data_IF_310901659636
#
_entry.id   IF_310901659636
#
_cell.length_a   1.000
_cell.length_b   1.000
_cell.length_c   1.000
_cell.angle_alpha   90.00
_cell.angle_beta   90.00
_cell.angle_gamma   90.00
#
_symmetry.space_group_name_H-M   'P 1'
#
loop_
_entity.id
_entity.type
_entity.pdbx_description
1 polymer ?
#
# COMPACT_ATOMS: atom_id res chain seq x y z
N UNK A 1 -18.96 -4.46 2.33
CA UNK A 1 -17.55 -3.72 2.34
C UNK A 1 -17.58 -3.56 3.72
N UNK A 2 -18.12 -2.12 4.16
CA UNK A 2 -18.40 -1.70 5.56
C UNK A 2 -18.27 -2.54 6.45
N UNK A 3 -18.98 -4.28 6.40
CA UNK A 3 -18.63 -4.86 7.49
C UNK A 3 -17.17 -5.10 7.88
N UNK A 4 -16.94 -6.21 6.45
CA UNK A 4 -15.67 -6.13 6.50
C UNK A 4 -14.56 -5.23 6.53
N UNK A 5 -14.74 -4.32 6.40
CA UNK A 5 -13.41 -3.27 7.07
C UNK A 5 -13.35 -3.02 8.68
N UNK A 6 -14.62 -3.04 9.30
CA UNK A 6 -14.68 -3.20 10.66
C UNK A 6 -13.82 -4.31 11.02
N UNK A 7 -13.84 -5.33 10.85
CA UNK A 7 -13.48 -6.53 11.19
C UNK A 7 -12.03 -6.64 11.02
N UNK A 8 -12.00 -5.68 9.66
CA UNK A 8 -10.06 -5.60 8.97
C UNK A 8 -9.46 -5.18 10.19
N UNK A 9 -9.67 -4.01 10.60
CA UNK A 9 -9.67 -2.70 10.76
C UNK A 9 -9.33 -2.85 12.72
N UNK A 10 -10.39 -4.26 13.26
CA UNK A 10 -10.94 -4.46 14.82
C UNK A 10 -9.70 -5.88 15.04
N UNK A 11 -9.36 -6.47 13.89
CA UNK A 11 -8.18 -7.42 13.65
C UNK A 11 -7.30 -7.11 13.79
N UNK A 12 -6.68 -5.85 13.26
CA UNK A 12 -5.60 -5.22 13.44
C UNK A 12 -5.24 -4.67 15.01
N UNK A 13 -6.04 -3.87 15.26
CA UNK A 13 -5.84 -3.34 16.44
C UNK A 13 -5.72 -4.54 17.52
N UNK A 14 -6.40 -5.44 17.58
CA UNK A 14 -5.98 -7.07 18.43
C UNK A 14 -4.93 -7.42 18.39
N UNK A 15 -4.86 -7.66 16.92
CA UNK A 15 -3.30 -8.68 16.78
C UNK A 15 -1.96 -7.56 16.97
N UNK A 16 -2.29 -6.13 17.00
CA UNK A 16 -1.43 -5.60 16.82
C UNK A 16 -0.01 -5.70 16.35
N UNK A 17 -0.33 -6.52 15.11
CA UNK A 17 0.78 -7.26 14.06
C UNK A 17 2.19 -6.39 14.28
N UNK A 18 3.57 -6.98 15.14
CA UNK A 18 5.09 -6.71 15.10
C UNK A 18 4.95 -6.34 13.23
N UNK A 19 5.23 -5.75 12.77
CA UNK A 19 4.95 -5.36 11.22
C UNK A 19 6.53 -4.65 11.11
N UNK A 20 7.31 -5.40 10.06
CA UNK A 20 9.05 -4.97 9.57
C UNK A 20 8.53 -4.23 8.65
N UNK A 21 9.68 -3.17 8.57
CA UNK A 21 9.27 -2.11 7.49
C UNK A 21 10.89 -1.77 6.91
N UNK A 22 11.19 -2.36 5.43
CA UNK A 22 12.39 -2.12 4.86
C UNK A 22 12.11 -0.84 4.18
N UNK A 23 12.00 0.57 4.32
CA UNK A 23 11.64 1.24 3.78
C UNK A 23 12.27 2.48 3.62
N UNK A 24 11.77 3.77 2.97
CA UNK A 24 13.14 4.78 3.14
C UNK A 24 13.33 5.82 3.98
N UNK A 25 14.39 5.81 4.12
CA UNK A 25 15.00 7.31 5.53
C UNK A 25 13.98 8.70 5.58
N UNK A 26 13.92 8.95 3.81
CA UNK A 26 12.52 10.22 4.14
C UNK A 26 11.48 10.04 5.20
N UNK A 27 11.01 8.71 5.12
CA UNK A 27 9.60 8.48 5.82
C UNK A 27 9.67 7.90 6.46
N UNK A 28 10.68 7.24 6.98
CA UNK A 28 10.92 5.97 8.36
C UNK A 28 10.10 6.51 9.66
N UNK A 29 9.89 7.48 9.99
CA UNK A 29 9.42 8.07 11.60
C UNK A 29 8.12 8.38 10.85
N UNK A 30 7.70 8.55 9.38
CA UNK A 30 6.30 8.65 9.52
C UNK A 30 5.60 7.22 9.48
N UNK A 31 6.31 6.13 8.77
CA UNK A 31 5.42 4.82 8.88
C UNK A 31 5.61 4.80 9.89
N UNK A 32 6.68 4.32 10.82
CA UNK A 32 6.55 4.08 12.41
C UNK A 32 5.05 4.92 13.34
N UNK A 33 5.14 5.70 12.96
CA UNK A 33 3.88 6.84 14.27
C UNK A 33 3.01 6.33 13.24
N UNK A 34 2.67 6.60 12.41
CA UNK A 34 1.13 6.15 11.67
C UNK A 34 1.14 3.96 11.87
N UNK A 35 1.78 3.46 11.81
CA UNK A 35 1.35 2.11 12.25
C UNK A 35 1.21 2.20 13.74
N UNK A 36 1.62 2.91 15.06
CA UNK A 36 1.85 3.43 15.98
C UNK A 36 -0.09 3.49 15.84
N UNK A 37 0.19 4.71 15.38
CA UNK A 37 -1.57 5.14 15.49
C UNK A 37 -2.67 4.34 14.97
N UNK A 38 -2.76 3.65 13.89
CA UNK A 38 -3.40 2.20 13.63
C UNK A 38 -3.52 1.41 14.29
N UNK A 39 -2.92 1.13 15.56
CA UNK A 39 -2.50 0.35 16.49
C UNK A 39 -2.03 -1.20 16.21
N UNK A 40 -1.04 -0.69 14.96
CA UNK A 40 0.08 -2.40 14.89
C UNK A 40 1.18 -1.55 15.80
N UNK A 41 2.62 -2.32 15.50
CA UNK A 41 3.93 -2.48 16.29
C UNK A 41 4.77 -2.57 15.04
N UNK A 42 5.61 -1.33 14.75
CA UNK A 42 6.83 -0.89 13.63
C UNK A 42 7.92 -1.83 13.91
N UNK A 43 8.63 -2.49 13.37
CA UNK A 43 10.14 -2.36 13.58
C UNK A 43 11.01 -2.39 12.06
N UNK A 44 11.65 -1.07 12.32
CA UNK A 44 12.56 -0.96 11.32
C UNK A 44 13.87 -0.96 11.23
N UNK A 45 14.25 -2.19 10.43
CA UNK A 45 15.04 -2.71 10.25
C UNK A 45 16.03 -2.97 8.76
N UNK A 46 16.77 -2.59 8.67
CA UNK A 46 17.91 -2.55 6.97
C UNK A 46 18.86 -3.05 6.48
N UNK A 47 19.65 -3.32 7.79
CA UNK A 47 20.67 -4.14 7.92
C UNK A 47 20.63 -5.85 7.54
N UNK A 48 21.76 -6.09 6.37
CA UNK A 48 21.38 -7.37 5.61
C UNK A 48 22.00 -8.76 7.01
N UNK A 49 22.37 -7.75 7.71
CA UNK A 49 22.88 -8.72 9.02
C UNK A 49 21.77 -9.36 10.11
N UNK A 50 20.69 -8.59 9.88
CA UNK A 50 20.24 -8.24 11.02
C UNK A 50 18.25 -9.06 10.46
N UNK A 51 18.17 -8.58 9.02
CA UNK A 51 16.89 -8.55 8.86
C UNK A 51 15.96 -9.79 8.27
N UNK A 52 17.00 -11.12 8.69
CA UNK A 52 16.47 -12.33 8.48
C UNK A 52 15.75 -13.00 9.68
N UNK A 53 16.37 -12.55 11.19
CA UNK A 53 16.15 -12.58 12.34
C UNK A 53 15.05 -11.17 12.70
N UNK A 54 14.77 -10.06 12.13
CA UNK A 54 13.82 -9.61 12.72
C UNK A 54 12.55 -9.81 11.78
N UNK A 55 12.47 -10.44 10.54
CA UNK A 55 11.63 -10.80 9.73
C UNK A 55 11.20 -12.36 10.94
N UNK A 56 11.87 -12.84 11.19
CA UNK A 56 11.50 -14.28 11.85
C UNK A 56 10.35 -14.04 13.02
N UNK A 57 10.71 -12.63 13.53
CA UNK A 57 10.11 -11.99 14.35
C UNK A 57 8.69 -11.88 14.26
N UNK A 58 8.61 -11.32 13.06
CA UNK A 58 7.86 -10.26 12.67
C UNK A 58 6.30 -10.68 12.54
N UNK A 59 5.07 -10.80 11.87
CA UNK A 59 3.92 -11.23 11.30
C UNK A 59 3.80 -10.44 10.15
N UNK A 60 4.15 -9.45 9.71
CA UNK A 60 4.39 -9.03 8.15
C UNK A 60 5.57 -8.33 8.09
N UNK A 61 5.73 -8.22 6.27
CA UNK A 61 7.34 -7.75 5.75
C UNK A 61 6.60 -6.57 5.06
N UNK A 62 6.98 -5.42 4.77
CA UNK A 62 7.12 -4.58 3.91
C UNK A 62 8.11 -3.86 3.44
N UNK A 63 8.32 -3.68 2.04
CA UNK A 63 9.35 -3.66 1.25
C UNK A 63 8.79 -2.57 0.34
N UNK A 64 9.74 -1.45 0.52
CA UNK A 64 9.71 -0.03 0.13
C UNK A 64 10.72 0.36 -0.94
N UNK A 65 11.12 0.99 -2.39
CA UNK A 65 12.15 0.68 -2.64
C UNK A 65 12.13 2.46 -3.04
N UNK A 66 11.87 3.19 -2.10
CA UNK A 66 12.81 4.47 -2.47
C UNK A 66 13.96 4.65 -1.35
N UNK A 67 14.74 5.50 -1.86
CA UNK A 67 16.27 6.10 -1.73
C UNK A 67 17.08 4.93 -1.66
N UNK A 68 16.63 3.59 -2.76
CA UNK A 68 17.55 2.22 -2.81
C UNK A 68 18.95 2.91 -2.99
N UNK A 69 19.43 1.73 -2.54
CA UNK A 69 20.92 1.62 -2.34
C UNK A 69 21.44 0.01 -2.49
N UNK A 70 22.67 -0.15 -2.37
CA UNK A 70 22.89 -1.72 -2.55
C UNK A 70 23.38 -2.62 -1.07
N UNK A 71 23.13 -1.92 -0.49
CA UNK A 71 22.83 -2.99 1.15
C UNK A 71 21.07 -2.74 1.46
N UNK A 72 20.13 -1.76 1.02
CA UNK A 72 19.14 -2.24 1.18
C UNK A 72 18.68 -2.94 0.54
N UNK A 73 19.02 -3.39 -1.08
CA UNK A 73 18.38 -4.25 -2.04
C UNK A 73 19.33 -5.63 -1.05
N UNK A 74 20.64 -5.57 -1.11
CA UNK A 74 20.65 -7.08 -0.10
C UNK A 74 19.46 -7.48 1.00
N UNK A 75 19.70 -6.49 1.80
CA UNK A 75 18.62 -6.58 3.15
C UNK A 75 17.24 -6.91 2.65
N UNK A 76 16.61 -6.49 1.41
CA UNK A 76 15.20 -6.62 1.03
C UNK A 76 15.41 -8.29 0.29
N UNK A 77 16.20 -8.63 -0.38
CA UNK A 77 16.19 -9.55 -1.15
C UNK A 77 15.95 -11.17 -0.06
N UNK A 78 17.39 -10.53 1.00
CA UNK A 78 17.48 -11.69 1.97
C UNK A 78 15.97 -12.00 3.08
N UNK A 79 15.56 -10.66 3.59
CA UNK A 79 14.74 -10.47 3.98
C UNK A 79 12.80 -11.01 3.63
N UNK A 80 12.84 -10.52 2.89
CA UNK A 80 11.29 -11.31 1.28
C UNK A 80 11.72 -12.34 1.18
N UNK A 81 12.81 -13.52 1.06
CA UNK A 81 13.45 -14.41 0.75
C UNK A 81 12.39 -15.29 2.08
N UNK A 82 13.42 -14.78 3.43
CA UNK A 82 12.69 -15.35 4.88
C UNK A 82 11.40 -15.18 4.94
N UNK A 83 10.84 -14.44 5.00
CA UNK A 83 9.32 -13.87 5.07
C UNK A 83 8.53 -15.05 4.03
N UNK A 84 9.06 -15.25 2.91
CA UNK A 84 8.25 -16.39 1.92
C UNK A 84 8.40 -17.75 2.36
N UNK A 85 9.63 -18.11 3.11
CA UNK A 85 9.61 -19.45 3.68
C UNK A 85 8.84 -19.60 4.83
N UNK A 86 8.89 -18.28 5.81
CA UNK A 86 8.11 -18.95 7.10
C UNK A 86 6.54 -18.01 6.61
N UNK A 87 6.06 -18.04 5.36
CA UNK A 87 4.96 -17.77 5.00
C UNK A 87 4.34 -16.69 5.46
N UNK A 88 5.13 -15.62 5.69
CA UNK A 88 4.93 -14.31 6.47
C UNK A 88 4.36 -13.70 4.99
N UNK A 89 3.48 -12.96 5.40
CA UNK A 89 2.59 -12.13 4.25
C UNK A 89 3.81 -10.86 3.72
N UNK A 90 4.32 -10.87 2.44
CA UNK A 90 5.51 -9.36 2.34
C UNK A 90 4.03 -8.52 1.73
N UNK A 91 4.55 -7.09 1.50
CA UNK A 91 3.80 -6.11 0.77
C UNK A 91 4.87 -5.30 0.07
N UNK A 92 4.92 -4.81 -0.67
CA UNK A 92 5.91 -4.47 -2.06
C UNK A 92 5.34 -2.51 -2.47
N UNK A 93 6.36 -1.79 -1.95
CA UNK A 93 6.10 -0.05 -2.88
C UNK A 93 7.09 -0.07 -3.32
N UNK A 94 6.80 -0.09 -4.85
CA UNK A 94 7.57 0.26 -6.02
C UNK A 94 8.22 1.69 -6.13
N UNK A 95 8.43 2.27 -5.62
CA UNK A 95 8.52 4.05 -5.36
C UNK A 95 9.76 3.89 -6.33
N UNK A 96 9.17 4.73 -6.70
CA UNK A 96 9.49 5.25 -8.63
C UNK A 96 10.40 4.12 -9.67
N UNK A 97 9.36 3.29 -9.79
CA UNK A 97 9.53 1.81 -10.76
C UNK A 97 9.77 3.00 -11.98
N UNK A 98 9.89 2.52 -13.45
CA UNK A 98 9.53 3.23 -14.39
C UNK A 98 10.81 4.88 -14.65
N UNK A 99 10.85 4.96 -13.11
CA UNK A 99 11.82 6.51 -13.29
C UNK A 99 13.54 6.23 -13.29
N UNK A 100 13.81 5.20 -12.57
CA UNK A 100 15.11 4.57 -13.37
C UNK A 100 15.63 2.96 -13.31
N UNK A 101 16.57 2.97 -14.11
CA UNK A 101 16.74 1.59 -14.53
C UNK A 101 16.99 0.38 -13.58
N UNK A 102 17.80 1.13 -12.56
CA UNK A 102 18.42 0.61 -10.91
C UNK A 102 17.00 -0.07 -9.97
N UNK A 103 16.52 1.05 -10.15
CA UNK A 103 14.60 0.79 -9.46
C UNK A 103 13.83 -0.11 -10.30
N UNK A 104 13.68 -0.52 -11.44
CA UNK A 104 13.02 -1.34 -12.35
C UNK A 104 13.20 -2.68 -12.56
N UNK A 105 14.73 -2.59 -12.59
CA UNK A 105 15.51 -3.69 -12.54
C UNK A 105 15.80 -4.91 -11.11
N UNK A 106 15.42 -3.71 -9.67
CA UNK A 106 15.35 -4.31 -8.85
C UNK A 106 13.62 -4.98 -8.23
N UNK A 107 12.49 -4.43 -8.74
CA UNK A 107 11.49 -4.41 -8.46
C UNK A 107 11.20 -5.68 -9.73
N UNK A 108 11.31 -5.70 -10.51
CA UNK A 108 11.19 -6.97 -11.94
C UNK A 108 12.03 -8.38 -10.88
N UNK A 109 13.23 -8.47 -10.61
CA UNK A 109 13.61 -9.18 -9.84
C UNK A 109 13.11 -10.01 -8.62
N UNK A 110 12.69 -8.76 -7.82
CA UNK A 110 11.96 -9.28 -6.91
C UNK A 110 10.74 -10.18 -7.14
N UNK A 111 9.95 -9.61 -8.23
CA UNK A 111 8.37 -10.29 -8.30
C UNK A 111 9.23 -11.54 -9.16
N UNK A 112 10.19 -12.26 -10.01
CA UNK A 112 10.57 -12.77 -10.22
C UNK A 112 11.32 -14.00 -9.03
N UNK A 113 11.25 -13.59 -8.08
CA UNK A 113 11.89 -14.29 -6.96
C UNK A 113 11.18 -14.75 -5.74
N UNK A 114 10.05 -13.31 -5.35
CA UNK A 114 9.28 -13.10 -3.94
C UNK A 114 8.00 -13.32 -4.53
N UNK A 115 7.19 -13.66 -3.59
CA UNK A 115 5.64 -14.18 -3.63
C UNK A 115 5.31 -12.10 -3.04
N UNK A 116 4.55 -11.41 -3.24
CA UNK A 116 3.73 -10.36 -2.36
C UNK A 116 2.31 -10.87 -2.01
N UNK A 117 1.85 -10.67 -1.23
CA UNK A 117 0.56 -11.13 -0.86
C UNK A 117 -0.06 -9.31 -0.97
N UNK A 118 0.55 -8.46 -1.67
CA UNK A 118 0.14 -7.33 -1.83
C UNK A 118 1.41 -6.44 -2.55
N UNK A 119 0.67 -5.66 -3.53
CA UNK A 119 1.66 -4.17 -3.99
C UNK A 119 0.74 -3.16 -3.99
N UNK A 120 1.32 -2.13 -3.94
CA UNK A 120 1.03 -0.69 -3.47
C UNK A 120 1.91 0.22 -4.36
N UNK A 121 1.44 0.99 -5.44
CA UNK A 121 2.71 2.20 -5.65
C UNK A 121 1.27 2.72 -6.39
N UNK A 122 1.94 4.26 -7.05
CA UNK A 122 0.71 5.17 -7.94
C UNK A 122 0.66 4.45 -9.59
N UNK A 123 -0.47 4.72 -10.10
CA UNK A 123 -0.39 4.26 -11.47
C UNK A 123 -0.21 3.65 -12.41
N UNK A 124 1.32 5.01 -12.38
CA UNK A 124 2.56 4.99 -13.57
C UNK A 124 3.17 4.12 -12.98
N UNK A 125 3.60 4.15 -11.43
CA UNK A 125 4.90 2.89 -10.92
C UNK A 125 4.19 1.44 -11.30
N UNK A 126 3.07 1.40 -11.19
CA UNK A 126 2.19 0.03 -11.43
C UNK A 126 2.07 -0.12 -12.70
N UNK A 127 1.79 0.61 -13.67
CA UNK A 127 2.00 0.05 -15.04
C UNK A 127 2.98 -0.26 -15.12
N UNK A 128 4.19 0.84 -15.37
CA UNK A 128 5.46 0.60 -15.63
C UNK A 128 6.33 -0.78 -14.85
N UNK A 129 5.55 -0.92 -13.39
CA UNK A 129 5.84 -2.62 -13.57
C UNK A 129 4.66 -3.80 -13.89
N UNK A 130 3.81 -3.76 -14.41
CA UNK A 130 3.00 -4.82 -14.68
C UNK A 130 2.80 -4.52 -16.57
N UNK A 131 3.54 -3.49 -17.28
CA UNK A 131 3.51 -3.40 -18.62
C UNK A 131 4.95 -3.16 -19.28
N UNK A 132 5.95 -2.44 -18.33
CA UNK A 132 6.79 -2.30 -18.99
C UNK A 132 6.89 -0.22 -18.98
N UNK A 133 8.27 0.07 -19.26
CA UNK A 133 8.77 1.36 -19.71
C UNK A 133 8.17 2.01 -21.41
N UNK A 134 8.16 0.51 -22.05
CA UNK A 134 8.09 1.12 -23.25
C UNK A 134 6.69 0.84 -23.76
N UNK A 135 5.96 0.38 -23.18
CA UNK A 135 4.06 0.48 -23.57
C UNK A 135 3.63 2.18 -23.98
N UNK A 136 4.14 2.64 -23.85
CA UNK A 136 3.25 4.15 -24.02
C UNK A 136 2.96 5.06 -25.46
N UNK A 137 3.01 4.00 -26.18
CA UNK A 137 2.36 3.90 -27.60
C UNK A 137 1.38 3.21 -27.86
N UNK A 138 0.13 3.78 -28.15
CA UNK A 138 -1.20 3.04 -28.46
C UNK A 138 -1.98 2.83 -27.77
N UNK A 139 -2.89 1.38 -27.35
CA UNK A 139 -3.66 0.78 -26.92
C UNK A 139 -3.07 1.03 -25.62
N UNK A 140 -2.32 1.47 -25.07
CA UNK A 140 -1.40 1.40 -23.49
C UNK A 140 -1.67 2.61 -23.25
N UNK A 141 -1.97 3.93 -23.55
CA UNK A 141 -1.82 5.10 -23.13
C UNK A 141 -3.60 5.21 -22.39
N UNK A 142 -4.22 3.79 -21.94
CA UNK A 142 -5.52 4.05 -20.55
C UNK A 142 -5.04 3.83 -19.65
N UNK A 143 -3.70 3.01 -19.17
CA UNK A 143 -3.46 2.70 -18.08
C UNK A 143 -2.48 3.92 -17.20
N UNK A 144 -1.44 4.50 -18.21
CA UNK A 144 -0.91 5.35 -17.92
C UNK A 144 -1.59 6.95 -17.59
N UNK A 145 -2.59 7.05 -17.89
CA UNK A 145 -3.47 7.73 -17.87
C UNK A 145 -4.40 7.38 -16.42
N UNK A 146 -4.26 8.80 -15.33
CA UNK A 146 -5.04 8.83 -14.13
C UNK A 146 -6.68 8.09 -14.10
N UNK A 147 -6.55 6.94 -13.10
CA UNK A 147 -7.46 6.26 -13.44
C UNK A 147 -8.70 7.27 -12.71
N UNK A 148 -10.00 6.90 -13.97
CA UNK A 148 -10.79 7.94 -13.40
C UNK A 148 -11.81 7.04 -13.89
N UNK A 149 -13.75 7.56 -13.17
CA UNK A 149 -14.65 6.76 -13.33
C UNK A 149 -15.11 6.28 -14.95
N UNK A 150 -14.51 6.86 -16.02
CA UNK A 150 -14.67 6.54 -17.17
C UNK A 150 -14.09 5.69 -17.27
N UNK A 151 -12.55 5.35 -16.99
CA UNK A 151 -11.82 4.30 -17.62
C UNK A 151 -11.43 2.75 -16.44
N UNK A 152 -11.83 3.23 -14.86
CA UNK A 152 -11.47 2.50 -14.16
C UNK A 152 -11.94 0.89 -14.08
N UNK A 153 -12.90 0.76 -14.67
CA UNK A 153 -13.31 -0.85 -15.20
C UNK A 153 -12.20 -1.41 -16.25
N UNK A 154 -11.97 -0.68 -17.11
CA UNK A 154 -10.61 -1.12 -18.32
C UNK A 154 -9.17 -1.12 -17.60
N UNK A 155 -8.96 -0.58 -17.03
CA UNK A 155 -7.54 -0.71 -15.82
C UNK A 155 -7.87 -1.89 -14.97
N UNK A 156 -8.88 -1.58 -14.28
CA UNK A 156 -8.81 -3.36 -13.52
C UNK A 156 -9.08 -3.81 -14.12
N UNK A 157 -9.37 -4.68 -15.23
CA UNK A 157 -9.02 -5.98 -16.31
C UNK A 157 -8.11 -6.48 -16.36
N UNK A 158 -7.02 -4.80 -17.08
CA UNK A 158 -5.44 -4.84 -17.00
C UNK A 158 -4.80 -4.96 -16.49
N UNK A 159 -5.06 -4.61 -15.03
CA UNK A 159 -4.05 -5.14 -13.82
C UNK A 159 -4.64 -6.32 -13.13
N UNK A 160 -5.90 -7.10 -13.31
CA UNK A 160 -6.44 -8.45 -13.51
C UNK A 160 -4.99 -9.27 -13.75
N UNK A 161 -5.01 -9.25 -15.20
CA UNK A 161 -4.04 -10.40 -15.04
C UNK A 161 -2.67 -10.14 -15.04
N UNK A 162 -2.00 -9.11 -14.53
CA UNK A 162 -0.63 -8.66 -13.74
C UNK A 162 -1.16 -9.38 -12.08
N UNK A 163 -2.28 -8.93 -11.74
CA UNK A 163 -2.64 -9.49 -10.32
C UNK A 163 -2.81 -11.10 -10.32
N UNK A 164 -3.25 -11.48 -11.57
CA UNK A 164 -3.72 -13.19 -11.32
C UNK A 164 -1.93 -13.97 -11.96
N UNK A 165 -1.48 -13.16 -12.72
CA UNK A 165 0.31 -13.96 -13.08
C UNK A 165 0.92 -14.11 -11.62
N UNK A 166 1.10 -13.17 -10.66
CA UNK A 166 1.98 -13.05 -9.72
C UNK A 166 0.86 -13.67 -8.00
N UNK A 167 -0.34 -13.83 -8.29
CA UNK A 167 -1.24 -13.90 -7.37
C UNK A 167 -0.99 -13.40 -6.24
N UNK A 168 -1.07 -11.66 -6.77
CA UNK A 168 -1.23 -10.86 -5.46
C UNK A 168 -2.29 -9.96 -5.77
N UNK A 169 -2.56 -8.99 -4.87
CA UNK A 169 -3.50 -8.05 -4.86
C UNK A 169 -2.83 -6.52 -5.12
N UNK A 170 -3.11 -5.95 -6.15
CA UNK A 170 -2.59 -4.56 -6.68
C UNK A 170 -3.59 -3.52 -5.95
N UNK A 171 -2.48 -3.05 -5.23
CA UNK A 171 -3.20 -1.34 -5.16
C UNK A 171 -2.31 -0.04 -6.08
N UNK A 172 -3.35 0.10 -6.89
CA UNK A 172 -3.41 1.43 -8.01
C UNK A 172 -3.75 2.84 -7.35
N UNK A 173 -2.86 3.51 -6.64
CA UNK A 173 -3.17 4.70 -5.96
C UNK A 173 -3.08 6.09 -7.23
N UNK A 174 -4.40 6.53 -7.06
CA UNK A 174 -4.58 8.06 -7.91
C UNK A 174 -5.32 8.90 -7.13
N UNK A 175 -6.25 9.93 -8.57
CA UNK A 175 -7.42 10.47 -7.83
C UNK A 175 -8.80 9.78 -7.14
N UNK A 176 -8.82 8.32 -7.75
CA UNK A 176 -9.45 7.05 -7.66
C UNK A 176 -8.36 5.88 -7.34
N UNK A 177 -8.60 5.53 -6.47
CA UNK A 177 -7.70 4.24 -6.14
C UNK A 177 -8.57 2.82 -6.35
N UNK A 178 -7.60 1.76 -6.86
CA UNK A 178 -7.89 0.38 -7.58
C UNK A 178 -7.50 -0.43 -6.56
N UNK A 179 -8.39 -1.12 -6.26
CA UNK A 179 -7.71 -2.13 -5.57
C UNK A 179 -7.99 -3.76 -6.25
N UNK A 180 -7.52 -4.62 -6.95
CA UNK A 180 -7.39 -5.52 -7.77
C UNK A 180 -7.23 -6.42 -7.32
N UNK A 181 -7.60 -8.21 -7.57
CA UNK A 181 -6.99 -9.61 -7.54
C UNK A 181 -7.05 -10.26 -9.05
N UNK A 182 -7.32 -11.67 -9.02
CA UNK A 182 -7.32 -12.19 -10.07
C UNK A 182 -8.90 -12.26 -10.24
N UNK A 183 -10.00 -11.86 -9.35
CA UNK A 183 -11.34 -12.39 -9.84
C UNK A 183 -12.11 -11.25 -9.52
N UNK A 184 -11.83 -10.21 -8.92
CA UNK A 184 -12.71 -9.33 -8.27
C UNK A 184 -11.76 -7.31 -8.18
N UNK A 185 -12.36 -6.46 -8.08
CA UNK A 185 -12.10 -5.29 -8.03
C UNK A 185 -12.38 -4.16 -7.03
N UNK A 186 -11.83 -3.57 -6.20
CA UNK A 186 -12.84 -2.34 -5.76
C UNK A 186 -12.35 -0.85 -6.42
N UNK A 187 -13.68 0.03 -6.42
CA UNK A 187 -12.68 1.27 -6.44
C UNK A 187 -12.91 2.13 -5.30
N UNK A 188 -12.28 2.88 -4.48
CA UNK A 188 -12.00 4.04 -3.15
C UNK A 188 -11.61 5.52 -3.74
N UNK A 189 -12.96 6.04 -3.23
CA UNK A 189 -12.66 7.42 -3.31
C UNK A 189 -12.51 8.35 -2.09
N UNK A 190 -11.96 7.41 -1.16
CA UNK A 190 -11.62 8.65 -0.19
C UNK A 190 -10.20 9.03 -0.20
N UNK A 191 -10.13 9.69 0.18
CA UNK A 191 -8.81 10.32 0.26
C UNK A 191 -8.97 12.42 0.03
N UNK A 192 -7.57 12.66 0.52
CA UNK A 192 -7.36 14.20 0.34
C UNK A 192 -6.10 14.59 -0.88
N UNK A 193 -6.70 15.23 -1.32
CA UNK A 193 -5.32 16.44 -2.10
C UNK A 193 -4.35 16.54 -1.56
N UNK A 194 -4.46 16.94 -0.16
CA UNK A 194 -3.19 17.30 0.61
C UNK A 194 -2.28 16.10 1.15
N UNK A 195 -3.01 15.31 0.79
CA UNK A 195 -1.75 14.09 0.97
C UNK A 195 -0.35 13.94 -0.24
N UNK A 196 -0.74 14.57 -1.32
CA UNK A 196 0.08 14.52 -2.51
C UNK A 196 0.92 16.18 -2.05
N UNK A 197 0.88 16.80 -1.33
CA UNK A 197 1.57 17.86 -0.81
C UNK A 197 2.58 17.95 0.59
N UNK A 198 2.71 16.54 1.07
CA UNK A 198 3.52 16.08 2.01
C UNK A 198 4.48 14.33 1.49
N UNK A 199 5.25 14.66 1.53
CA UNK A 199 6.66 13.26 1.55
C UNK A 199 5.73 12.72 1.85
N UNK A 200 5.62 11.46 1.81
CA UNK A 200 5.52 10.15 2.50
C UNK A 200 4.33 9.41 2.43
N UNK A 201 3.48 10.33 2.09
CA UNK A 201 1.76 9.57 2.53
C UNK A 201 0.95 8.38 2.05
N UNK A 202 1.96 8.29 0.88
CA UNK A 202 2.12 6.85 -0.07
C UNK A 202 2.88 5.61 0.64
N UNK A 203 4.12 6.16 1.22
CA UNK A 203 4.81 5.12 1.94
C UNK A 203 4.04 4.65 3.15
N UNK A 204 3.52 5.75 3.92
CA UNK A 204 2.62 5.59 5.32
C UNK A 204 1.17 4.58 4.65
N UNK A 205 0.82 4.62 3.89
CA UNK A 205 -0.03 3.99 3.09
C UNK A 205 -0.20 2.50 3.13
N UNK A 206 1.95 2.51 2.64
CA UNK A 206 1.79 0.78 2.04
C UNK A 206 2.02 0.64 3.51
N UNK A 207 2.64 1.10 4.55
CA UNK A 207 3.08 0.29 5.72
C UNK A 207 1.79 -0.11 6.57
N UNK A 208 0.64 0.41 6.78
CA UNK A 208 -0.54 0.93 7.14
C UNK A 208 -1.38 -0.79 6.07
N UNK A 209 -1.18 -0.69 4.84
CA UNK A 209 -1.50 -2.01 4.08
C UNK A 209 -0.88 -3.48 4.44
N UNK A 210 0.32 -2.92 5.10
CA UNK A 210 1.01 -4.24 5.44
C UNK A 210 0.89 -4.88 6.56
N UNK A 211 0.66 -3.98 8.06
CA UNK A 211 -0.33 -4.09 8.74
C UNK A 211 -1.11 -4.74 8.97
N UNK A 212 -2.69 -4.07 8.03
CA UNK A 212 -3.87 -4.99 8.08
C UNK A 212 -3.86 -6.33 7.02
N UNK A 213 -2.96 -6.70 6.19
CA UNK A 213 -2.50 -7.87 5.43
C UNK A 213 -2.60 -8.84 6.47
N UNK A 214 -1.24 -8.50 7.51
CA UNK A 214 -0.15 -9.11 8.33
C UNK A 214 -1.29 -9.63 9.30
N UNK A 215 -2.51 -9.16 9.69
CA UNK A 215 -3.23 -9.55 10.81
C UNK A 215 -4.75 -10.28 10.02
N UNK A 216 -4.68 -10.23 8.72
CA UNK A 216 -6.08 -10.47 8.24
C UNK A 216 -5.14 -11.16 6.85
N UNK A 217 -4.43 -12.35 7.07
CA UNK A 217 -3.81 -13.27 6.29
C UNK A 217 -4.75 -14.15 4.84
N UNK A 218 -5.88 -14.40 5.13
CA UNK A 218 -6.52 -15.25 4.57
C UNK A 218 -7.70 -14.34 3.73
N UNK A 219 -7.80 -13.02 3.99
CA UNK A 219 -8.73 -11.93 3.31
C UNK A 219 -8.05 -10.89 2.95
N UNK A 220 -6.91 -11.06 2.25
CA UNK A 220 -5.62 -9.80 1.68
C UNK A 220 -6.37 -9.09 1.20
N UNK A 221 -7.27 -9.45 0.10
CA UNK A 221 -8.06 -8.28 -0.40
C UNK A 221 -8.98 -7.31 0.26
N UNK A 222 -9.93 -7.76 1.10
CA UNK A 222 -10.78 -7.25 2.03
C UNK A 222 -9.81 -6.51 2.72
N UNK A 223 -8.42 -6.88 2.92
CA UNK A 223 -7.33 -6.48 3.94
C UNK A 223 -6.91 -4.31 3.18
N UNK A 224 -6.74 -5.18 1.86
CA UNK A 224 -6.28 -4.04 0.88
C UNK A 224 -7.10 -3.04 0.85
N UNK A 225 -8.43 -3.21 0.90
CA UNK A 225 -9.21 -2.49 0.23
C UNK A 225 -9.90 -1.51 1.72
N UNK A 226 -9.94 -2.43 2.84
CA UNK A 226 -10.12 -1.65 4.27
C UNK A 226 -8.84 -0.44 4.42
N UNK A 227 -7.40 -1.02 4.73
CA UNK A 227 -6.33 -0.11 4.47
C UNK A 227 -6.42 1.21 4.25
N UNK A 228 -6.64 0.99 2.36
CA UNK A 228 -6.60 1.80 1.98
C UNK A 228 -7.67 2.97 1.64
N UNK A 229 -8.67 2.66 1.83
CA UNK A 229 -10.39 3.27 2.19
C UNK A 229 -9.73 3.80 3.77
N UNK A 230 -10.09 3.34 4.73
CA UNK A 230 -9.25 3.85 6.09
C UNK A 230 -8.06 5.02 6.11
N UNK A 231 -7.05 4.71 5.59
CA UNK A 231 -6.14 5.84 5.22
C UNK A 231 -6.51 6.77 4.19
N UNK A 232 -7.04 6.77 3.11
CA UNK A 232 -7.85 8.15 2.89
C UNK A 232 -9.13 8.66 3.44
N UNK A 233 -9.79 8.09 4.16
CA UNK A 233 -10.77 8.76 5.34
C UNK A 233 -10.14 9.25 6.26
N UNK A 234 -8.81 9.13 6.88
CA UNK A 234 -7.81 9.76 7.70
C UNK A 234 -7.19 11.20 6.92
N UNK A 235 -6.60 11.27 5.85
CA UNK A 235 -6.86 12.03 5.04
C UNK A 235 -7.91 12.88 5.16
N UNK A 236 -8.88 12.96 4.98
CA UNK A 236 -10.36 13.45 4.46
C UNK A 236 -10.30 14.12 6.27
N UNK A 237 -10.13 13.58 6.59
CA UNK A 237 -10.40 14.37 8.49
C UNK A 237 -9.34 15.14 8.82
N UNK A 238 -8.20 15.32 8.50
CA UNK A 238 -7.12 15.81 8.56
C UNK A 238 -7.47 17.09 7.74
N UNK A 239 -7.56 17.33 6.40
CA UNK A 239 -7.71 17.96 5.73
C UNK A 239 -8.53 19.30 6.37
N UNK A 240 -9.74 18.63 7.00
CA UNK A 240 -11.22 19.41 7.20
C UNK A 240 -10.35 20.32 8.56
N UNK A 241 -9.67 19.18 9.78
CA UNK A 241 -9.26 20.15 10.78
C UNK A 241 -7.84 20.93 10.59
N UNK A 242 -7.30 20.67 9.32
CA UNK A 242 -6.40 21.72 9.00
C UNK A 242 -6.47 23.02 8.46
N UNK A 243 -7.84 22.77 7.93
CA UNK A 243 -8.43 24.14 7.04
C UNK A 243 -8.96 25.14 8.25
N UNK A 244 -10.10 24.10 9.28
CA UNK A 244 -10.55 24.90 10.50
C UNK A 244 -9.27 25.22 11.23
N UNK A 245 -8.11 24.93 11.19
CA UNK A 245 -7.14 25.45 12.37
C UNK A 245 -6.37 26.50 11.76
N UNK A 246 -6.76 27.03 9.93
CA UNK A 246 -5.72 27.89 9.30
C UNK A 246 -4.63 27.08 8.77
N UNK A 247 -3.95 25.90 9.17
CA UNK A 247 -2.38 25.16 9.08
C UNK A 247 -2.41 24.88 7.60
N UNK A 248 -1.32 24.82 7.57
CA UNK A 248 -0.50 24.32 6.23
C UNK A 248 -0.28 22.62 6.40
N UNK A 249 0.93 22.26 5.57
CA UNK A 249 1.17 20.85 4.95
C UNK A 249 1.51 19.87 6.60
N UNK A 250 2.57 21.12 7.39
CA UNK A 250 2.86 20.35 8.76
C UNK A 250 1.61 20.03 9.81
N UNK A 251 0.91 20.56 9.72
CA UNK A 251 -0.38 20.73 10.48
C UNK A 251 -1.40 19.17 9.56
N UNK A 252 -1.18 19.49 8.56
CA UNK A 252 -2.00 17.95 7.96
C UNK A 252 -1.38 17.13 7.92
N UNK A 253 0.37 16.72 8.32
CA UNK A 253 1.07 15.50 8.72
C UNK A 253 0.64 15.24 9.86
N UNK A 254 0.83 15.96 10.72
CA UNK A 254 0.08 15.87 12.01
C UNK A 254 -1.28 15.50 12.26
N UNK A 255 -2.47 16.28 11.88
CA UNK A 255 -3.87 15.57 12.03
C UNK A 255 -4.06 14.45 10.91
N UNK A 256 -3.06 13.92 10.08
CA UNK A 256 -3.14 12.81 9.42
C UNK A 256 -2.97 11.59 10.49
N UNK A 257 -2.11 11.19 10.92
CA UNK A 257 -1.49 10.77 12.29
C UNK A 257 -2.11 11.03 13.55
N UNK A 258 -2.56 11.66 13.71
CA UNK A 258 -3.93 12.33 14.78
C UNK A 258 -4.99 11.70 14.70
N UNK A 259 -5.39 11.71 13.24
CA UNK A 259 -6.82 10.86 13.35
C UNK A 259 -6.63 9.58 12.95
N UNK A 260 -5.68 8.46 12.40
CA UNK A 260 -5.66 7.21 12.74
C UNK A 260 -5.32 6.82 13.62
N UNK A 261 -5.00 7.71 15.00
CA UNK A 261 -5.36 7.34 16.14
C UNK A 261 -6.15 7.26 16.85
N UNK A 262 -7.03 8.37 16.77
CA UNK A 262 -8.48 8.65 17.32
C UNK A 262 -9.47 8.30 16.37
N UNK A 263 -9.43 7.65 15.35
CA UNK A 263 -11.05 6.86 14.66
C UNK A 263 -11.10 6.01 14.99
N UNK A 264 -12.26 5.18 15.48
CA UNK A 264 -12.84 4.05 15.90
C UNK A 264 -12.99 3.42 14.29
N UNK A 265 -12.62 1.91 14.21
CA UNK A 265 -12.99 1.50 13.31
C UNK A 265 -14.23 1.76 12.41
N UNK A 266 -15.63 1.70 13.60
CA UNK A 266 -17.13 1.51 13.11
C UNK A 266 -16.94 3.12 12.41
N UNK A 267 -16.36 3.76 12.82
CA UNK A 267 -16.85 5.43 12.62
C UNK A 267 -16.03 5.17 11.44
N UNK A 268 -14.51 4.85 10.92
CA UNK A 268 -13.94 5.12 9.65
C UNK A 268 -14.69 3.99 8.83
N UNK A 269 -15.73 3.17 9.38
CA UNK A 269 -16.13 2.07 7.75
C UNK A 269 -17.58 2.93 7.62
N UNK A 270 -17.96 3.72 8.32
CA UNK A 270 -19.35 4.73 7.86
C UNK A 270 -19.11 5.60 6.78
N UNK A 271 -18.17 6.25 7.27
CA UNK A 271 -16.88 7.43 5.91
C UNK A 271 -16.59 6.50 4.93
N UNK A 272 -16.34 5.09 4.60
CA UNK A 272 -16.13 4.84 3.42
C UNK A 272 -16.75 4.99 2.18
N UNK A 273 -15.97 4.99 1.05
CA UNK A 273 -16.93 5.23 -0.05
C UNK A 273 -15.78 4.67 -1.19
N UNK A 274 -16.76 3.09 -1.06
CA UNK A 274 -16.27 1.97 -1.71
C UNK A 274 -17.12 1.03 -3.07
N UNK A 275 -17.03 1.16 -3.98
CA UNK A 275 -17.54 0.60 -4.70
C UNK A 275 -16.59 -1.07 -5.35
N UNK A 276 -17.47 -2.36 -4.91
CA UNK A 276 -16.52 -3.88 -5.18
C UNK A 276 -17.34 -4.25 -6.33
N UNK A 277 -16.47 -4.56 -7.46
CA UNK A 277 -17.49 -5.20 -8.68
C UNK A 277 -16.66 -6.81 -8.73
N UNK A 278 -17.04 -7.67 -9.63
CA UNK A 278 -16.41 -8.94 -9.56
C UNK A 278 -16.32 -9.07 -11.32
N UNK A 279 -14.89 -9.64 -12.00
CA UNK A 279 -14.46 -9.79 -12.56
C UNK A 279 -15.67 -11.12 -13.45
N UNK A 280 -16.04 -10.88 -14.77
CA UNK A 280 -17.32 -11.58 -15.06
C UNK A 280 -18.55 -11.68 -15.02
N UNK A 281 -19.07 -10.35 -13.87
CA UNK A 281 -20.82 -10.12 -13.78
C UNK A 281 -21.26 -9.36 -14.99
N UNK A 282 -21.75 -9.78 -15.65
CA UNK A 282 -23.04 -8.97 -16.70
C UNK A 282 -24.17 -9.00 -15.95
#
# INVERSE_FOLDING_TARGET
MATAAVETLRNLRRAAPLTHCITNYVTANDCANVLLAFGASPIMADAPEEVEEIVALSTGLVVNLGTLNRSTVDATFAAARRANELGIPAVLDPVGVGASRFRTETARRLLDEIRFAAIRGNVSEIAALAFGTGSVRGVDAAVSDAVAESNRRAVAERLREFAAAFRTTVVASGALDLVVDAERFATVRNGSPWAARITGAGCMSTAVLGACVAANRERVWEAAVAATAAFGVCGEIAERRTVERGGGTATFRTELIDAASTAEPERLAELLRVEAEVFGGV
#
